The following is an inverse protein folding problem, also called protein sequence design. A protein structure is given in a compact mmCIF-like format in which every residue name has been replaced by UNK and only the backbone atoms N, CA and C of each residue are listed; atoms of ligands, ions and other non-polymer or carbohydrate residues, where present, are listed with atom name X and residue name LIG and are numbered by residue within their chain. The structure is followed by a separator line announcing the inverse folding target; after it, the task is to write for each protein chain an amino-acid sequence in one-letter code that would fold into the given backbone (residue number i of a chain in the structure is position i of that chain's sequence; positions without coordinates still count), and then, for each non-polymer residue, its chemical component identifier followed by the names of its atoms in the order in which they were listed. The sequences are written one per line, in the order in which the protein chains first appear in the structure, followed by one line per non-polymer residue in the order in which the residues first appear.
data_IF_509273830659
#
_entry.id   IF_509273830659
#
_cell.length_a   1.000
_cell.length_b   1.000
_cell.length_c   1.000
_cell.angle_alpha   90.00
_cell.angle_beta   90.00
_cell.angle_gamma   90.00
#
_symmetry.space_group_name_H-M   'P 1'
#
loop_
_entity.id
_entity.type
_entity.pdbx_description
1 polymer ?
#
# COMPACT_ATOMS: atom_id res chain seq x y z
N UNK A 1 -47.12 -25.91 42.76
CA UNK A 1 -46.16 -26.72 42.29
C UNK A 1 -44.91 -25.58 41.79
N UNK A 2 -44.35 -25.77 42.39
CA UNK A 2 -43.12 -24.52 42.67
C UNK A 2 -41.92 -25.22 41.90
N UNK A 3 -41.11 -24.67 40.94
CA UNK A 3 -40.07 -25.14 40.31
C UNK A 3 -38.50 -24.20 40.83
N UNK A 4 -37.85 -25.15 41.60
CA UNK A 4 -36.75 -24.50 41.89
C UNK A 4 -35.60 -24.13 41.16
N UNK A 5 -34.81 -23.44 40.67
CA UNK A 5 -33.82 -22.87 40.39
C UNK A 5 -32.35 -23.21 40.79
N UNK A 6 -31.66 -24.48 40.11
CA UNK A 6 -29.81 -24.13 40.80
C UNK A 6 -29.26 -23.21 40.90
N UNK A 7 -28.56 -22.70 41.84
CA UNK A 7 -27.85 -22.69 41.83
C UNK A 7 -26.33 -22.22 41.31
N UNK A 8 -25.77 -21.56 41.13
CA UNK A 8 -24.29 -21.61 40.23
C UNK A 8 -22.70 -21.65 41.41
N UNK A 9 -21.88 -22.86 41.45
CA UNK A 9 -21.30 -22.35 42.31
C UNK A 9 -20.28 -21.70 41.92
N UNK A 10 -19.55 -21.14 42.28
CA UNK A 10 -18.13 -20.34 42.05
C UNK A 10 -17.00 -20.95 41.25
N UNK A 11 -16.53 -20.14 40.63
CA UNK A 11 -15.06 -21.61 39.59
C UNK A 11 -13.50 -20.86 41.04
N UNK A 12 -12.61 -21.74 41.06
CA UNK A 12 -11.96 -21.50 41.95
C UNK A 12 -10.74 -20.94 40.97
N UNK A 13 -9.72 -19.61 41.57
CA UNK A 13 -8.75 -18.90 40.59
C UNK A 13 -7.55 -19.77 41.16
N UNK A 14 -6.89 -20.40 40.22
CA UNK A 14 -5.42 -21.19 40.60
C UNK A 14 -4.90 -20.95 39.85
N UNK A 15 -4.18 -19.99 40.44
CA UNK A 15 -2.28 -20.60 40.39
C UNK A 15 -1.60 -19.86 38.98
N UNK A 16 -0.74 -18.93 39.40
CA UNK A 16 0.35 -18.20 38.95
C UNK A 16 1.52 -19.26 38.57
N UNK A 17 2.42 -19.41 37.64
CA UNK A 17 3.58 -20.36 37.82
C UNK A 17 4.50 -19.27 38.05
N UNK A 18 5.55 -19.74 39.02
CA UNK A 18 6.86 -19.01 39.70
C UNK A 18 7.67 -19.18 38.50
N UNK A 19 8.26 -18.57 37.91
CA UNK A 19 9.69 -18.32 36.99
C UNK A 19 10.71 -18.87 37.90
N UNK A 20 11.08 -19.80 38.10
CA UNK A 20 12.93 -19.84 38.37
C UNK A 20 13.89 -19.05 37.57
N UNK A 21 14.23 -17.84 37.90
CA UNK A 21 15.36 -17.69 37.22
C UNK A 21 16.57 -18.60 37.43
N UNK A 22 17.26 -19.00 36.27
CA UNK A 22 18.86 -19.82 36.20
C UNK A 22 19.66 -18.82 35.52
N UNK A 23 20.58 -18.80 36.47
CA UNK A 23 21.83 -17.63 35.98
C UNK A 23 22.81 -18.26 35.32
N UNK A 24 22.93 -17.76 34.02
CA UNK A 24 24.40 -17.85 33.54
C UNK A 24 24.62 -18.78 32.24
N UNK A 25 24.44 -18.21 31.22
CA UNK A 25 25.59 -18.12 29.73
C UNK A 25 25.23 -17.32 28.92
N UNK A 26 27.01 -16.89 28.83
CA UNK A 26 27.05 -15.49 28.54
C UNK A 26 27.39 -16.21 26.45
N UNK A 27 26.40 -16.18 26.03
CA UNK A 27 26.35 -16.55 24.37
C UNK A 27 26.29 -15.37 23.84
N UNK A 28 27.88 -15.63 22.78
CA UNK A 28 28.06 -14.45 21.80
C UNK A 28 27.12 -14.22 21.20
N UNK A 29 26.40 -13.27 21.10
CA UNK A 29 25.46 -13.10 19.76
C UNK A 29 26.11 -12.70 18.43
N UNK A 30 26.24 -13.49 17.75
CA UNK A 30 27.06 -13.42 16.34
C UNK A 30 25.68 -12.05 15.29
N UNK A 31 26.51 -10.92 15.72
CA UNK A 31 25.49 -9.82 15.26
C UNK A 31 25.60 -10.39 13.58
N UNK A 32 23.87 -10.38 12.88
CA UNK A 32 23.34 -10.57 12.16
C UNK A 32 24.00 -9.27 11.41
N UNK A 33 24.57 -9.32 10.08
CA UNK A 33 25.25 -8.32 9.38
C UNK A 33 23.23 -7.66 9.31
N UNK A 34 23.88 -6.03 9.06
CA UNK A 34 23.35 -5.22 8.62
C UNK A 34 22.39 -5.26 7.36
N UNK A 35 21.90 -5.48 6.75
CA UNK A 35 21.87 -5.54 4.81
C UNK A 35 22.66 -4.10 4.58
N UNK A 36 23.55 -4.31 3.64
CA UNK A 36 24.18 -3.22 2.92
C UNK A 36 23.72 -2.39 2.10
N UNK A 37 23.23 -1.12 2.49
CA UNK A 37 22.77 -0.71 1.25
C UNK A 37 23.15 -0.83 0.09
N UNK A 38 22.93 -0.56 -0.87
CA UNK A 38 23.18 -0.69 -2.35
C UNK A 38 24.36 0.21 -2.65
N UNK A 39 25.15 0.18 -3.08
CA UNK A 39 26.07 0.84 -3.61
C UNK A 39 26.03 2.12 -4.26
N UNK A 40 26.33 3.07 -3.66
CA UNK A 40 26.42 4.00 -4.54
C UNK A 40 26.13 4.73 -6.00
N UNK A 41 24.77 4.81 -5.71
CA UNK A 41 24.58 4.79 -7.98
C UNK A 41 25.48 6.05 -7.56
N UNK A 42 26.73 5.52 -8.83
CA UNK A 42 27.70 6.56 -9.41
C UNK A 42 26.79 8.08 -9.89
N UNK A 43 26.71 9.22 -9.55
CA UNK A 43 26.25 10.43 -9.25
C UNK A 43 27.09 11.03 -10.82
N UNK A 44 26.25 10.68 -11.80
CA UNK A 44 26.93 11.56 -12.86
C UNK A 44 27.17 12.78 -12.35
N UNK A 45 28.46 13.37 -13.17
CA UNK A 45 29.07 14.94 -12.63
C UNK A 45 28.08 16.23 -12.61
N UNK A 46 27.68 16.51 -12.29
CA UNK A 46 26.87 17.97 -12.32
C UNK A 46 27.62 18.73 -12.97
N UNK A 47 27.01 19.20 -14.34
CA UNK A 47 27.38 19.96 -15.67
C UNK A 47 27.99 21.11 -14.55
N UNK A 48 28.70 22.12 -14.54
CA UNK A 48 29.74 23.09 -14.61
C UNK A 48 29.47 24.21 -15.16
N UNK A 49 28.56 24.64 -14.44
CA UNK A 49 27.96 25.98 -15.01
C UNK A 49 29.14 26.81 -15.38
N UNK A 50 29.63 27.31 -16.94
CA UNK A 50 30.46 27.80 -16.86
C UNK A 50 29.51 29.30 -17.43
N UNK A 51 30.05 30.39 -16.41
CA UNK A 51 29.26 31.75 -16.79
C UNK A 51 29.56 32.17 -18.59
N UNK A 52 28.62 32.95 -19.25
CA UNK A 52 28.64 32.82 -20.61
C UNK A 52 29.27 34.04 -20.43
N UNK A 53 30.22 34.72 -21.01
CA UNK A 53 31.02 35.66 -21.75
C UNK A 53 29.89 36.13 -23.03
N UNK A 54 29.40 37.32 -22.69
CA UNK A 54 28.82 38.09 -23.41
C UNK A 54 28.24 37.33 -24.97
N UNK A 55 26.79 37.52 -25.51
CA UNK A 55 26.69 38.35 -27.32
C UNK A 55 26.01 37.24 -27.69
N UNK A 56 24.37 37.78 -28.07
CA UNK A 56 24.09 36.78 -28.57
C UNK A 56 23.23 35.94 -28.80
N UNK A 57 21.31 35.98 -28.62
CA UNK A 57 20.51 35.20 -28.90
C UNK A 57 20.48 33.80 -28.46
N UNK A 58 20.20 33.69 -27.34
CA UNK A 58 19.55 32.36 -26.72
C UNK A 58 18.54 31.94 -27.33
N UNK A 59 18.83 31.29 -28.27
CA UNK A 59 17.94 29.97 -29.06
C UNK A 59 17.54 29.26 -27.44
N UNK A 60 16.50 29.74 -26.76
CA UNK A 60 16.03 28.89 -25.88
C UNK A 60 15.60 28.05 -26.77
N UNK A 61 15.61 26.77 -26.82
CA UNK A 61 15.00 25.09 -27.08
C UNK A 61 13.84 25.23 -25.92
N UNK A 62 12.69 25.65 -26.74
CA UNK A 62 10.93 25.33 -26.73
C UNK A 62 11.19 23.67 -26.22
N UNK A 63 11.90 22.90 -25.07
CA UNK A 63 11.27 21.71 -25.22
C UNK A 63 9.72 21.71 -24.94
N UNK A 64 8.84 21.25 -26.31
CA UNK A 64 7.64 21.06 -26.38
C UNK A 64 7.17 20.83 -25.01
N UNK A 65 5.87 21.65 -24.47
CA UNK A 65 5.34 21.17 -23.19
C UNK A 65 4.91 19.23 -23.28
N UNK A 66 4.89 18.93 -22.25
CA UNK A 66 4.53 17.24 -22.23
C UNK A 66 3.01 17.58 -22.67
N UNK A 67 2.64 17.00 -23.35
CA UNK A 67 1.16 16.44 -23.52
C UNK A 67 -0.10 16.62 -22.16
N UNK A 68 -1.25 17.24 -21.99
CA UNK A 68 -1.42 17.19 -20.12
C UNK A 68 -1.79 15.89 -20.47
N UNK A 69 -2.28 15.49 -19.27
CA UNK A 69 -2.99 14.10 -18.87
C UNK A 69 -4.36 14.56 -17.97
N UNK A 70 -5.25 14.25 -18.52
CA UNK A 70 -6.65 14.00 -18.02
C UNK A 70 -7.05 12.86 -17.24
N UNK A 71 -7.89 13.06 -16.13
CA UNK A 71 -8.71 12.07 -15.35
C UNK A 71 -9.67 11.61 -15.54
N UNK A 72 -10.20 10.47 -15.84
CA UNK A 72 -11.05 10.12 -16.04
C UNK A 72 -12.08 9.00 -14.58
N UNK A 73 -12.97 8.86 -14.44
CA UNK A 73 -13.40 8.11 -13.63
C UNK A 73 -14.14 6.65 -14.37
N UNK A 74 -13.60 5.33 -14.74
CA UNK A 74 -14.34 3.99 -14.91
C UNK A 74 -15.14 2.97 -14.08
N UNK A 75 -15.58 2.07 -14.49
CA UNK A 75 -16.48 1.29 -13.53
C UNK A 75 -15.45 0.08 -14.58
N UNK A 76 -15.83 0.14 -15.91
CA UNK A 76 -15.15 -1.04 -16.59
C UNK A 76 -14.02 -1.20 -17.48
N UNK A 77 -13.06 -1.52 -17.25
CA UNK A 77 -12.28 -1.37 -18.69
C UNK A 77 -11.89 -2.36 -19.32
N UNK A 78 -11.80 -3.17 -20.39
CA UNK A 78 -11.33 -4.24 -20.91
C UNK A 78 -10.58 -3.68 -22.45
N UNK A 79 -10.37 -4.58 -22.87
CA UNK A 79 -9.85 -4.85 -24.17
C UNK A 79 -8.36 -4.38 -23.79
N UNK A 80 -7.75 -3.35 -24.72
CA UNK A 80 -6.64 -2.42 -25.22
C UNK A 80 -6.05 -2.17 -24.19
N UNK A 81 -7.07 -1.17 -23.45
CA UNK A 81 -6.42 0.27 -22.47
C UNK A 81 -6.72 -0.77 -21.14
N UNK A 82 -7.19 -1.86 -20.84
CA UNK A 82 -6.91 -2.85 -19.80
C UNK A 82 -5.74 -3.54 -19.76
N UNK A 83 -5.17 -4.00 -21.21
CA UNK A 83 -3.98 -5.13 -21.33
C UNK A 83 -2.97 -3.49 -20.87
N UNK A 84 -2.77 -2.58 -21.32
CA UNK A 84 -1.87 -1.18 -21.34
C UNK A 84 -1.53 -1.24 -19.54
N UNK A 85 -2.79 -1.29 -18.85
CA UNK A 85 -2.89 -1.07 -17.22
C UNK A 85 -2.14 -2.20 -16.52
N UNK A 86 -1.97 -3.85 -17.43
CA UNK A 86 -1.67 -4.57 -16.93
C UNK A 86 -0.08 -4.77 -17.12
N UNK A 87 0.23 -4.14 -17.90
CA UNK A 87 1.58 -4.07 -18.29
C UNK A 87 2.40 -3.06 -17.28
N UNK A 88 1.47 -1.80 -17.19
CA UNK A 88 1.98 -0.68 -15.95
C UNK A 88 2.01 -1.37 -14.61
N UNK A 89 0.81 -2.03 -14.19
CA UNK A 89 1.02 -3.02 -13.10
C UNK A 89 2.42 -3.67 -12.78
N UNK A 90 2.27 -5.05 -14.06
CA UNK A 90 3.51 -5.83 -13.88
C UNK A 90 4.83 -4.64 -13.47
N UNK A 91 4.79 -3.36 -14.30
CA UNK A 91 5.79 -2.93 -14.15
C UNK A 91 6.42 -1.93 -12.97
N UNK A 92 5.49 -1.82 -12.68
CA UNK A 92 5.36 -1.13 -11.20
C UNK A 92 5.79 -2.36 -10.10
N UNK A 93 4.74 -3.15 -9.95
CA UNK A 93 5.16 -3.74 -8.26
C UNK A 93 5.53 -5.36 -8.80
N UNK A 94 6.24 -5.79 -9.91
CA UNK A 94 7.02 -7.18 -10.04
C UNK A 94 8.61 -6.51 -9.70
N UNK A 95 9.06 -5.27 -9.40
CA UNK A 95 10.41 -5.49 -9.17
C UNK A 95 10.51 -5.06 -7.13
N UNK A 96 8.98 -4.91 -6.58
CA UNK A 96 8.84 -5.04 -4.97
C UNK A 96 8.62 -7.00 -4.44
N UNK A 97 8.88 -7.63 -5.47
CA UNK A 97 9.08 -8.97 -4.84
C UNK A 97 10.21 -9.08 -4.43
N UNK A 98 11.04 -8.83 -4.70
CA UNK A 98 12.60 -8.61 -4.38
C UNK A 98 12.85 -7.68 -3.23
N UNK A 99 11.76 -6.57 -2.88
CA UNK A 99 12.37 -5.37 -2.13
C UNK A 99 11.47 -5.27 -1.05
N UNK A 100 10.59 -6.20 -0.96
CA UNK A 100 9.27 -5.81 -0.04
C UNK A 100 8.62 -6.96 0.17
N UNK A 101 8.55 -8.14 1.43
CA UNK A 101 7.53 -9.22 2.07
C UNK A 101 6.18 -8.54 1.62
N UNK A 102 5.26 -9.25 0.15
CA UNK A 102 4.50 -8.80 -0.56
C UNK A 102 3.47 -9.75 -0.08
N UNK A 103 2.26 -9.60 0.33
CA UNK A 103 0.78 -10.78 0.50
C UNK A 103 0.69 -11.88 -0.48
N UNK A 104 0.20 -10.51 -1.82
CA UNK A 104 0.11 -11.14 -2.72
C UNK A 104 0.48 -9.85 -3.67
N UNK A 105 0.79 -10.78 -5.17
CA UNK A 105 0.85 -9.73 -6.60
C UNK A 105 0.10 -10.39 -7.48
N UNK A 106 -0.64 -9.89 -7.83
CA UNK A 106 -1.77 -9.92 -8.58
C UNK A 106 -1.35 -10.41 -9.90
N UNK A 107 -1.58 -11.49 -10.63
CA UNK A 107 -1.38 -12.37 -11.82
C UNK A 107 -2.34 -11.49 -12.89
N UNK A 108 -2.03 -11.71 -14.05
CA UNK A 108 -2.85 -10.71 -15.29
C UNK A 108 -4.02 -10.98 -15.61
N UNK A 109 -4.67 -12.39 -15.13
CA UNK A 109 -5.97 -12.38 -15.01
C UNK A 109 -6.83 -12.21 -13.95
N UNK A 110 -6.28 -11.86 -12.90
CA UNK A 110 -6.43 -11.07 -11.40
C UNK A 110 -6.86 -9.62 -11.96
N UNK A 111 -5.66 -9.08 -12.40
CA UNK A 111 -6.05 -7.75 -12.44
C UNK A 111 -6.85 -7.21 -13.93
N UNK A 112 -6.90 -8.19 -14.71
CA UNK A 112 -7.89 -7.76 -15.70
C UNK A 112 -9.29 -7.92 -14.97
N UNK A 113 -9.76 -9.03 -14.23
CA UNK A 113 -11.09 -9.19 -13.41
C UNK A 113 -11.61 -7.70 -12.32
N UNK A 114 -10.16 -7.28 -11.99
CA UNK A 114 -10.38 -6.12 -11.28
C UNK A 114 -10.76 -4.71 -12.32
N UNK A 115 -9.84 -4.78 -12.96
CA UNK A 115 -10.20 -3.66 -14.31
C UNK A 115 -11.73 -3.64 -14.44
N UNK A 116 -11.98 -5.28 -15.05
CA UNK A 116 -13.81 -5.20 -15.95
C UNK A 116 -14.65 -5.36 -14.34
N UNK A 117 -14.44 -5.65 -13.01
CA UNK A 117 -15.37 -5.60 -12.24
C UNK A 117 -16.27 -4.25 -11.65
N UNK A 118 -17.63 -3.76 -12.17
CA UNK A 118 -18.12 -2.62 -11.81
C UNK A 118 -18.15 -2.09 -10.56
N UNK A 119 -17.81 -2.65 -9.54
CA UNK A 119 -18.09 -2.66 -7.57
C UNK A 119 -16.56 -1.55 -7.22
N UNK A 120 -15.27 -2.09 -8.17
CA UNK A 120 -14.40 -1.25 -8.18
C UNK A 120 -14.44 0.11 -8.83
N UNK A 121 -13.90 1.10 -8.26
CA UNK A 121 -13.94 2.23 -9.10
C UNK A 121 -12.33 2.53 -9.62
N UNK A 122 -12.49 2.86 -10.98
CA UNK A 122 -11.08 3.17 -11.53
C UNK A 122 -11.16 4.57 -12.07
N UNK A 123 -9.94 5.08 -10.77
CA UNK A 123 -9.34 6.66 -11.33
C UNK A 123 -8.31 6.71 -12.87
N UNK A 124 -8.50 7.09 -13.56
CA UNK A 124 -7.27 6.31 -14.90
C UNK A 124 -6.93 7.78 -15.23
N UNK A 125 -5.35 7.86 -15.24
CA UNK A 125 -4.83 9.32 -15.93
C UNK A 125 -4.43 8.91 -17.40
N UNK A 126 -4.90 9.48 -18.27
CA UNK A 126 -4.85 9.39 -19.87
C UNK A 126 -4.11 10.73 -20.14
N UNK A 127 -2.96 10.03 -21.54
CA UNK A 127 -2.16 11.03 -21.99
C UNK A 127 -2.04 10.31 -23.62
N UNK A 128 -2.63 11.41 -24.77
CA UNK A 128 -2.63 10.98 -25.85
C UNK A 128 -3.88 9.85 -26.09
N UNK A 129 -4.90 9.16 -25.25
CA UNK A 129 -5.42 8.06 -25.83
C UNK A 129 -5.05 6.95 -24.76
N UNK A 130 -3.78 7.02 -24.16
CA UNK A 130 -3.20 5.74 -23.55
C UNK A 130 -3.15 6.26 -21.96
N UNK A 131 -3.66 4.83 -21.11
CA UNK A 131 -3.57 5.38 -19.74
C UNK A 131 -1.84 5.25 -19.21
N UNK A 132 -1.67 6.24 -18.43
CA UNK A 132 -0.64 6.00 -17.75
C UNK A 132 -0.63 6.53 -16.37
N UNK A 133 -1.68 5.83 -15.91
CA UNK A 133 -1.71 6.03 -14.07
C UNK A 133 -3.19 5.51 -13.88
N UNK A 134 -3.37 4.47 -12.60
CA UNK A 134 -4.48 3.84 -12.12
C UNK A 134 -4.23 4.19 -10.56
N UNK A 135 -5.66 4.85 -9.72
CA UNK A 135 -6.09 4.24 -9.16
C UNK A 135 -7.28 3.47 -8.51
N UNK A 136 -7.36 2.73 -7.61
CA UNK A 136 -8.54 1.55 -7.55
C UNK A 136 -8.73 1.83 -6.30
N UNK A 137 -10.32 2.06 -6.10
CA UNK A 137 -11.19 2.04 -5.05
C UNK A 137 -12.26 1.31 -5.03
N UNK A 138 -12.54 0.63 -3.76
CA UNK A 138 -13.82 -0.55 -3.67
C UNK A 138 -14.87 -0.34 -2.18
N UNK A 139 -15.99 -0.38 -2.18
CA UNK A 139 -16.37 -0.52 -0.84
C UNK A 139 -17.20 -1.99 -0.49
N UNK A 140 -16.87 -2.94 -2.44
CA UNK A 140 -17.29 -3.73 -1.89
C UNK A 140 -16.16 -4.44 -1.63
N UNK A 141 -16.10 -5.44 0.46
CA UNK A 141 -15.08 -5.47 0.90
C UNK A 141 -14.18 -7.12 0.93
N UNK A 142 -15.30 -7.82 0.37
CA UNK A 142 -15.18 -9.30 0.48
C UNK A 142 -14.57 -9.10 -1.28
N UNK A 143 -14.61 -8.36 -1.87
CA UNK A 143 -13.60 -8.19 -2.99
C UNK A 143 -12.29 -8.17 -3.08
N UNK A 144 -11.82 -7.61 -1.70
CA UNK A 144 -10.16 -6.84 -1.24
C UNK A 144 -10.04 -8.57 -0.49
N UNK A 145 -8.91 -8.99 -0.96
CA UNK A 145 -8.34 -10.33 -0.43
C UNK A 145 -7.97 -10.38 1.15
N UNK A 146 -7.31 -8.98 1.10
CA UNK A 146 -5.47 -8.74 1.66
C UNK A 146 -6.55 -8.24 3.14
N UNK A 147 -7.55 -8.09 3.37
CA UNK A 147 -8.32 -7.21 4.82
C UNK A 147 -9.60 -8.12 5.27
N UNK A 148 -9.93 -8.23 6.48
CA UNK A 148 -10.60 -8.38 7.38
C UNK A 148 -11.70 -7.70 7.14
N UNK A 149 -13.32 -7.97 6.15
CA UNK A 149 -14.68 -6.85 6.73
C UNK A 149 -15.00 -7.24 7.60
N UNK A 150 -14.96 -8.25 8.53
CA UNK A 150 -15.58 -8.52 9.65
C UNK A 150 -15.19 -7.65 11.00
N UNK A 151 -13.64 -7.50 10.66
CA UNK A 151 -12.94 -6.43 11.77
C UNK A 151 -13.67 -4.84 11.79
N UNK A 152 -13.20 -4.80 9.74
CA UNK A 152 -13.86 -3.11 9.51
C UNK A 152 -14.86 -2.79 9.90
N UNK A 153 -15.93 -3.82 10.19
CA UNK A 153 -17.58 -3.70 9.85
C UNK A 153 -17.93 -3.87 11.81
N UNK A 154 -17.32 -4.38 12.13
CA UNK A 154 -17.20 -4.32 14.16
C UNK A 154 -16.22 -3.54 14.38
N UNK A 155 -15.51 -2.53 14.22
CA UNK A 155 -14.55 -1.41 14.56
C UNK A 155 -15.31 -0.06 13.73
N UNK A 156 -16.12 -0.02 12.84
CA UNK A 156 -16.55 1.12 12.31
C UNK A 156 -18.15 0.74 12.00
N UNK A 157 -19.07 0.84 12.83
CA UNK A 157 -20.18 -0.11 12.73
C UNK A 157 -21.07 1.16 11.89
N UNK A 158 -21.14 2.26 12.32
CA UNK A 158 -22.40 3.25 12.00
C UNK A 158 -21.72 3.55 10.14
N UNK A 159 -20.20 3.52 9.89
CA UNK A 159 -20.14 3.26 8.15
C UNK A 159 -20.45 2.16 7.57
N UNK A 160 -20.47 0.85 8.07
CA UNK A 160 -20.77 -0.45 7.94
C UNK A 160 -22.41 -0.38 7.88
N UNK A 161 -23.15 0.28 8.42
CA UNK A 161 -24.51 0.49 8.50
C UNK A 161 -24.77 1.02 7.08
N UNK A 162 -24.25 1.87 6.55
CA UNK A 162 -23.65 3.01 5.06
C UNK A 162 -23.52 2.36 4.02
N UNK A 163 -22.92 1.06 4.29
CA UNK A 163 -21.94 0.78 2.96
C UNK A 163 -20.83 2.10 2.89
N UNK A 164 -20.24 2.73 3.83
CA UNK A 164 -19.11 3.90 3.80
C UNK A 164 -17.69 3.57 4.32
N UNK A 165 -17.89 2.11 4.05
CA UNK A 165 -16.06 1.71 4.32
C UNK A 165 -15.52 1.46 3.29
N UNK A 166 -14.54 2.26 2.52
CA UNK A 166 -14.32 2.23 0.96
C UNK A 166 -12.69 1.55 1.83
N UNK A 167 -12.15 0.38 0.34
CA UNK A 167 -10.57 -0.51 0.48
C UNK A 167 -10.04 0.80 -0.54
N UNK A 168 -8.91 1.33 -0.56
CA UNK A 168 -8.00 1.65 -1.33
C UNK A 168 -7.13 0.53 -2.07
N UNK A 169 -7.20 0.05 -3.21
CA UNK A 169 -6.53 -1.17 -3.52
C UNK A 169 -4.84 -0.69 -4.09
N UNK A 170 -4.55 0.01 -5.00
CA UNK A 170 -3.60 0.44 -5.51
C UNK A 170 -3.53 1.72 -5.68
N UNK A 171 -2.59 2.89 -5.96
CA UNK A 171 -2.29 3.79 -6.95
C UNK A 171 -1.06 3.61 -7.63
N UNK A 172 -1.01 3.84 -9.14
CA UNK A 172 -0.16 4.08 -9.45
C UNK A 172 0.51 4.46 -10.98
N UNK A 173 1.34 4.61 -11.26
CA UNK A 173 1.82 5.99 -12.98
C UNK A 173 3.20 4.98 -12.92
N UNK A 174 2.81 5.44 -14.26
CA UNK A 174 3.70 5.06 -15.85
C UNK A 174 5.18 5.70 -14.88
N UNK A 175 6.15 4.75 -15.83
CA UNK A 175 7.64 5.04 -14.99
C UNK A 175 8.05 6.69 -15.55
N UNK A 176 7.49 6.59 -17.08
CA UNK A 176 7.97 8.08 -17.70
C UNK A 176 7.18 9.57 -17.11
N UNK A 177 6.33 8.89 -16.14
CA UNK A 177 5.77 10.36 -15.76
C UNK A 177 5.95 10.73 -14.05
N UNK A 178 7.13 9.32 -13.45
CA UNK A 178 7.22 9.33 -12.13
C UNK A 178 7.87 11.01 -11.64
N UNK A 179 7.84 11.15 -10.31
CA UNK A 179 8.27 12.37 -10.15
C UNK A 179 7.30 13.62 -10.50
N UNK A 180 6.32 13.50 -11.04
CA UNK A 180 5.22 14.39 -11.74
C UNK A 180 4.24 14.44 -10.87
N UNK A 181 3.27 15.29 -10.61
CA UNK A 181 2.15 15.82 -10.48
C UNK A 181 0.59 14.81 -10.34
N UNK A 182 1.13 13.15 -11.27
CA UNK A 182 -0.20 12.83 -11.14
C UNK A 182 -0.54 11.75 -10.27
N UNK A 183 0.27 11.13 -9.97
CA UNK A 183 0.57 10.26 -8.69
C UNK A 183 -0.16 11.19 -7.41
N UNK A 184 0.07 12.31 -7.04
CA UNK A 184 -0.86 13.40 -5.94
C UNK A 184 -2.16 13.62 -6.58
N UNK A 185 -2.47 13.59 -7.86
CA UNK A 185 -3.71 14.03 -8.53
C UNK A 185 -4.88 12.63 -8.33
N UNK A 186 -4.04 11.27 -8.69
CA UNK A 186 -4.78 10.36 -8.57
C UNK A 186 -5.09 9.90 -7.31
N UNK A 187 -4.31 10.32 -6.32
CA UNK A 187 -4.51 9.55 -5.14
C UNK A 187 -5.07 11.13 -4.30
N UNK A 188 -5.51 11.79 -4.70
CA UNK A 188 -6.66 12.80 -4.36
C UNK A 188 -8.16 13.04 -4.66
N UNK A 189 -7.84 12.27 -6.27
CA UNK A 189 -9.10 11.48 -6.95
C UNK A 189 -9.54 10.39 -5.96
N UNK A 190 -8.62 9.87 -5.76
CA UNK A 190 -8.96 8.08 -4.61
C UNK A 190 -9.91 8.15 -3.61
N UNK A 191 -9.31 9.62 -2.73
CA UNK A 191 -10.04 10.09 -1.75
C UNK A 191 -11.40 10.85 -1.74
N UNK A 192 -11.54 11.80 -2.65
CA UNK A 192 -12.86 12.02 -3.53
C UNK A 192 -14.06 10.95 -3.10
N UNK A 193 -14.08 9.68 -3.71
CA UNK A 193 -14.81 8.70 -4.01
C UNK A 193 -15.53 8.57 -2.28
N UNK A 194 -14.95 8.09 -1.18
CA UNK A 194 -14.95 8.09 0.13
C UNK A 194 -15.97 9.44 0.32
N UNK A 195 -15.15 10.45 0.19
CA UNK A 195 -15.67 11.78 1.06
C UNK A 195 -16.87 11.93 0.50
N UNK A 196 -17.13 11.99 -0.82
CA UNK A 196 -18.84 12.02 -1.35
C UNK A 196 -19.73 11.40 -0.85
N UNK A 197 -19.36 10.27 -0.14
CA UNK A 197 -20.26 9.63 0.71
C UNK A 197 -20.30 9.87 2.42
N UNK A 198 -19.37 10.65 2.85
CA UNK A 198 -18.60 11.11 4.25
C UNK A 198 -18.54 9.52 4.90
N UNK A 199 -17.55 8.84 3.98
CA UNK A 199 -17.24 7.17 4.20
C UNK A 199 -15.51 7.37 5.10
N UNK A 200 -15.21 6.41 5.35
CA UNK A 200 -14.03 5.96 5.32
C UNK A 200 -13.02 5.32 4.48
N UNK A 201 -12.31 5.48 4.55
CA UNK A 201 -10.72 5.08 3.70
C UNK A 201 -9.78 4.14 4.35
N UNK A 202 -9.57 3.13 4.11
CA UNK A 202 -8.91 2.13 4.82
C UNK A 202 -7.60 1.63 3.34
N UNK A 203 -6.29 1.96 3.57
CA UNK A 203 -5.50 1.03 2.70
C UNK A 203 -4.04 0.74 3.17
N UNK A 204 -3.16 -0.27 2.82
CA UNK A 204 -2.19 -0.11 3.50
C UNK A 204 -0.98 0.09 2.49
N UNK A 205 0.52 0.03 2.79
CA UNK A 205 1.21 0.36 2.41
C UNK A 205 3.02 -0.17 2.96
N UNK A 206 3.57 -1.22 2.27
CA UNK A 206 4.73 -1.83 2.69
C UNK A 206 5.53 -1.31 2.77
N UNK A 207 6.70 -1.09 3.89
CA UNK A 207 7.55 -0.24 4.55
C UNK A 207 8.31 -0.02 3.52
N UNK A 208 8.73 -1.00 2.62
CA UNK A 208 9.46 -0.02 1.80
C UNK A 208 8.66 0.96 1.02
N UNK A 209 7.69 0.77 0.61
CA UNK A 209 7.42 2.38 -0.24
C UNK A 209 6.75 3.26 0.52
N UNK A 210 6.55 2.66 2.22
CA UNK A 210 6.76 3.84 3.04
C UNK A 210 7.79 4.83 3.31
N UNK A 211 8.96 3.89 3.56
CA UNK A 211 10.22 4.64 3.62
C UNK A 211 10.75 5.28 2.28
N UNK A 212 10.44 4.66 1.42
CA UNK A 212 11.00 6.01 0.36
C UNK A 212 10.19 6.60 -0.20
N UNK A 213 8.54 6.96 0.15
CA UNK A 213 7.76 8.16 -0.70
C UNK A 213 7.20 8.76 0.54
N UNK A 214 7.91 8.67 1.76
CA UNK A 214 7.32 9.33 2.88
C UNK A 214 6.16 9.60 2.94
N UNK A 215 5.32 8.19 2.83
CA UNK A 215 3.69 8.25 2.62
C UNK A 215 3.14 8.32 3.67
N UNK A 216 3.75 8.32 4.90
CA UNK A 216 2.66 9.09 6.05
C UNK A 216 2.74 10.58 5.74
N UNK A 217 3.39 11.03 5.31
CA UNK A 217 3.62 12.97 5.28
C UNK A 217 2.89 12.96 4.18
N UNK A 218 2.58 12.38 2.94
CA UNK A 218 2.12 12.25 1.71
C UNK A 218 0.26 11.88 1.78
N UNK A 219 0.29 11.02 3.17
CA UNK A 219 -0.93 10.92 3.42
C UNK A 219 -1.66 11.98 4.47
N UNK A 220 -0.95 12.32 5.17
CA UNK A 220 -1.41 13.73 6.16
C UNK A 220 -2.09 15.19 5.04
N UNK A 221 -0.93 14.99 4.29
CA UNK A 221 -0.96 16.72 2.87
C UNK A 221 -2.34 16.34 2.77
N UNK A 222 -2.26 14.96 1.84
CA UNK A 222 -3.60 14.53 1.43
C UNK A 222 -4.85 15.10 2.10
N UNK A 223 -4.66 14.68 3.58
CA UNK A 223 -5.78 14.33 4.43
C UNK A 223 -6.17 15.58 4.57
N UNK A 224 -5.49 16.57 4.89
CA UNK A 224 -5.76 18.24 5.08
C UNK A 224 -6.21 18.88 3.91
N UNK A 225 -6.36 18.60 3.02
CA UNK A 225 -7.47 18.83 1.70
C UNK A 225 -9.08 18.64 1.70
N UNK A 226 -9.25 17.64 3.02
CA UNK A 226 -11.01 17.33 3.65
C UNK A 226 -11.00 17.92 4.32
N UNK A 227 -12.12 18.46 4.68
CA UNK A 227 -12.27 19.12 5.49
C UNK A 227 -12.79 17.86 6.90
N UNK A 228 -12.43 18.64 8.12
CA UNK A 228 -12.57 17.42 9.30
C UNK A 228 -12.02 16.17 9.44
N UNK A 229 -11.15 15.59 8.65
CA UNK A 229 -10.20 14.46 8.22
C UNK A 229 -9.53 14.22 9.21
N UNK A 230 -9.45 12.87 9.65
CA UNK A 230 -8.51 12.49 10.43
C UNK A 230 -8.18 11.16 9.48
N UNK A 231 -6.50 11.13 10.16
CA UNK A 231 -5.61 9.78 9.77
C UNK A 231 -4.90 9.18 10.76
N UNK A 232 -5.40 7.51 11.50
CA UNK A 232 -4.72 7.16 12.28
C UNK A 232 -4.72 5.70 12.01
N UNK A 233 -3.43 5.31 12.59
CA UNK A 233 -2.86 4.26 12.01
C UNK A 233 -3.69 3.23 12.39
N UNK A 234 -4.26 2.28 11.49
CA UNK A 234 -5.28 1.14 12.19
C UNK A 234 -4.70 0.07 12.75
N UNK A 235 -3.60 -0.24 12.01
CA UNK A 235 -2.50 -1.68 12.20
C UNK A 235 -1.60 -1.82 11.43
N UNK A 236 -0.73 -2.79 11.85
CA UNK A 236 0.85 -2.67 11.96
C UNK A 236 1.30 -4.17 12.00
N UNK A 237 1.78 -4.74 10.53
CA UNK A 237 1.92 -6.11 10.89
C UNK A 237 4.06 -6.35 10.54
N UNK A 238 4.52 -7.17 11.22
CA UNK A 238 5.20 -7.33 11.96
C UNK A 238 6.24 -8.86 11.32
N UNK A 239 7.07 -8.95 10.63
CA UNK A 239 7.47 -10.12 10.15
C UNK A 239 9.13 -10.26 10.53
N UNK A 240 8.97 -11.79 11.42
CA UNK A 240 9.95 -12.45 11.73
C UNK A 240 10.81 -13.13 10.88
N UNK A 241 12.34 -13.35 11.03
CA UNK A 241 13.12 -14.52 10.42
C UNK A 241 13.99 -15.20 11.63
N UNK A 242 13.58 -16.38 11.93
CA UNK A 242 14.44 -17.18 12.96
C UNK A 242 15.08 -18.18 12.39
N UNK A 243 16.84 -18.17 12.16
CA UNK A 243 17.41 -18.93 11.45
C UNK A 243 17.93 -20.29 12.58
N UNK A 244 17.47 -21.38 12.04
CA UNK A 244 18.04 -22.67 12.59
C UNK A 244 18.98 -23.38 11.82
N UNK A 245 20.13 -23.02 12.35
CA UNK A 245 21.49 -23.77 11.38
C UNK A 245 21.93 -24.84 11.62
N UNK A 246 21.21 -25.37 12.74
CA UNK A 246 21.44 -27.10 12.43
C UNK A 246 20.20 -27.85 13.01
N UNK A 247 19.79 -29.27 12.59
CA UNK A 247 18.78 -29.43 12.52
C UNK A 247 18.60 -30.55 13.93
N UNK A 248 17.56 -30.91 14.52
CA UNK A 248 17.61 -31.06 15.83
C UNK A 248 17.82 -32.70 15.78
N UNK A 249 19.04 -33.42 16.32
CA UNK A 249 18.98 -34.43 16.18
C UNK A 249 18.35 -35.64 16.61
N UNK A 250 18.07 -36.59 15.61
CA UNK A 250 17.21 -37.60 15.52
C UNK A 250 15.34 -37.02 15.47
N UNK A 251 15.43 -36.17 14.74
CA UNK A 251 13.80 -35.66 13.58
C UNK A 251 14.14 -36.06 12.36
N UNK A 252 13.38 -37.01 12.19
CA UNK A 252 13.74 -37.42 10.75
C UNK A 252 12.28 -36.34 10.10
N UNK A 253 12.60 -36.00 9.03
CA UNK A 253 11.34 -34.85 8.27
C UNK A 253 10.14 -36.03 8.00
N UNK A 254 9.02 -36.28 8.16
CA UNK A 254 8.34 -36.77 8.25
C UNK A 254 7.30 -36.84 6.17
#
# INVERSE_FOLDING_TARGET
MTQRTPSAAPISTTAEPQVHARRGARHSTAAIPKPQAPDTIETAPEPQITKPVGGQGSILLQHPAAPPVSITHEFVITGEPAEALWDAYRDNFEPLKSLAILRHFDSREEVLDQLANPKIHKIVGWQEGRPVGLAMVTNSLEDVTEISPEFLRAKYPDYAARNAIYCGMLVMVSHALRGRTLFGRLYTELWQVPALEAGILVFDVCEFNRMMFDTDELTKRIASSFPRSAVEVLDRQTWYVAALPEPIPGSRPG
#
